data_IF_595778525476
#
_entry.id   IF_595778525476
#
_cell.length_a   1.000
_cell.length_b   1.000
_cell.length_c   1.000
_cell.angle_alpha   90.00
_cell.angle_beta   90.00
_cell.angle_gamma   90.00
#
_symmetry.space_group_name_H-M   'P 1'
#
loop_
_entity.id
_entity.type
_entity.pdbx_description
1 polymer ?
#
# COMPACT_ATOMS: atom_id res chain seq x y z
N UNK A 1 -5.13 10.98 -4.35
CA UNK A 1 -3.73 11.04 -4.39
C UNK A 1 -3.43 9.78 -5.37
N UNK A 2 -2.85 9.54 -5.70
CA UNK A 2 -2.68 8.31 -6.06
C UNK A 2 -1.56 7.23 -5.54
N UNK A 3 -2.20 6.01 -5.55
CA UNK A 3 -1.53 4.89 -4.66
C UNK A 3 -1.73 3.63 -6.18
N UNK A 4 0.05 3.53 -6.08
CA UNK A 4 0.39 2.72 -7.02
C UNK A 4 0.54 1.92 -6.80
N UNK A 5 -0.35 0.17 -7.01
CA UNK A 5 0.44 -0.67 -6.53
C UNK A 5 1.95 -1.70 -7.23
N UNK A 6 2.58 -1.63 -6.26
CA UNK A 6 4.10 -2.67 -7.06
C UNK A 6 4.31 -3.78 -6.51
N UNK A 7 3.87 -5.10 -7.48
CA UNK A 7 4.05 -6.15 -6.92
C UNK A 7 5.24 -7.08 -8.02
N UNK A 8 5.07 -8.23 -7.64
CA UNK A 8 6.00 -9.27 -8.69
C UNK A 8 6.29 -10.34 -7.80
N UNK A 9 6.87 -11.14 -8.36
CA UNK A 9 7.06 -12.87 -7.47
C UNK A 9 8.74 -12.86 -6.82
N UNK A 10 8.75 -13.73 -6.67
CA UNK A 10 10.64 -13.99 -6.03
C UNK A 10 11.26 -13.97 -7.09
N UNK A 11 12.67 -13.11 -6.91
CA UNK A 11 13.46 -13.03 -8.06
C UNK A 11 13.32 -12.08 -9.03
N UNK A 12 12.26 -11.50 -9.41
CA UNK A 12 11.78 -10.81 -10.31
C UNK A 12 12.00 -9.34 -10.78
N UNK A 13 12.79 -9.11 -9.33
CA UNK A 13 13.94 -7.36 -9.65
C UNK A 13 12.76 -6.57 -8.94
N UNK A 14 11.56 -6.75 -8.71
CA UNK A 14 10.58 -5.62 -7.73
C UNK A 14 11.68 -4.90 -6.91
N UNK A 15 12.36 -5.63 -5.73
CA UNK A 15 13.45 -4.73 -4.69
C UNK A 15 14.02 -3.26 -5.90
N UNK A 16 14.44 -3.92 -7.12
CA UNK A 16 15.61 -2.79 -8.02
C UNK A 16 14.38 -1.69 -8.36
N UNK A 17 12.87 -1.96 -8.35
CA UNK A 17 12.44 -1.74 -9.41
C UNK A 17 11.61 -0.20 -8.09
N UNK A 18 11.43 -0.57 -7.05
CA UNK A 18 10.98 -0.43 -5.63
C UNK A 18 12.07 1.42 -5.16
N UNK A 19 13.64 0.59 -5.62
CA UNK A 19 14.47 1.22 -5.49
C UNK A 19 14.61 2.71 -6.51
N UNK A 20 14.22 2.55 -7.96
CA UNK A 20 14.48 3.33 -8.57
C UNK A 20 12.98 4.48 -8.66
N UNK A 21 12.49 3.96 -8.26
CA UNK A 21 11.06 5.17 -7.44
C UNK A 21 11.88 5.99 -6.40
N UNK A 22 11.88 5.32 -5.23
CA UNK A 22 13.01 6.25 -4.95
C UNK A 22 13.88 7.20 -5.06
N UNK A 23 14.63 7.06 -5.92
CA UNK A 23 15.87 7.70 -6.88
C UNK A 23 14.87 9.10 -7.69
N UNK A 24 13.65 8.33 -7.82
CA UNK A 24 13.09 9.37 -8.50
C UNK A 24 11.98 10.32 -7.67
N UNK A 25 12.68 10.60 -6.31
CA UNK A 25 11.59 11.01 -5.23
C UNK A 25 9.93 10.65 -5.27
N UNK A 26 10.09 9.48 -5.36
CA UNK A 26 8.72 8.83 -5.15
C UNK A 26 8.41 8.00 -4.00
N UNK A 27 7.57 8.48 -3.08
CA UNK A 27 7.79 7.71 -1.76
C UNK A 27 7.18 6.66 -2.09
N UNK A 28 8.53 4.86 -1.35
CA UNK A 28 7.28 3.94 -1.06
C UNK A 28 7.31 3.55 0.03
N UNK A 29 6.12 2.71 -0.15
CA UNK A 29 5.63 2.20 1.28
C UNK A 29 5.71 1.07 0.97
N UNK A 30 6.49 0.26 2.20
CA UNK A 30 6.86 -1.26 2.08
C UNK A 30 6.48 -2.17 2.83
N UNK A 31 5.64 -3.05 2.27
CA UNK A 31 4.84 -4.04 3.18
C UNK A 31 5.36 -4.85 4.17
N UNK A 32 6.78 -5.33 3.51
CA UNK A 32 7.77 -6.46 3.97
C UNK A 32 8.08 -5.72 5.63
N UNK A 33 8.70 -4.54 5.47
CA UNK A 33 9.12 -3.37 6.53
C UNK A 33 7.59 -3.38 7.46
N UNK A 34 6.98 -2.88 7.01
CA UNK A 34 6.04 -2.90 7.92
C UNK A 34 5.40 -4.03 8.65
N UNK A 35 5.37 -5.45 8.07
CA UNK A 35 5.17 -6.41 8.66
C UNK A 35 6.27 -6.83 9.84
N UNK A 36 7.95 -6.39 9.42
CA UNK A 36 9.15 -6.84 10.06
C UNK A 36 8.21 -6.00 11.43
N UNK A 37 7.88 -4.53 11.35
CA UNK A 37 7.70 -3.28 12.42
C UNK A 37 6.61 -3.89 13.43
N UNK A 38 5.55 -4.36 12.69
CA UNK A 38 4.62 -4.96 13.24
C UNK A 38 5.08 -6.21 14.41
N UNK A 39 5.98 -6.99 13.97
CA UNK A 39 6.87 -7.58 15.24
C UNK A 39 7.40 -7.12 16.64
N UNK A 40 8.36 -5.73 16.38
CA UNK A 40 9.11 -5.35 17.11
C UNK A 40 8.51 -5.19 18.50
N UNK A 41 9.79 -5.32 19.25
CA UNK A 41 9.05 -5.49 20.62
C UNK A 41 8.53 -4.41 21.50
N UNK A 42 8.11 -4.91 21.87
CA UNK A 42 6.15 -3.83 22.54
C UNK A 42 5.20 -3.36 21.96
N UNK A 43 5.64 -3.78 20.44
CA UNK A 43 4.51 -3.42 19.25
C UNK A 43 3.24 -3.99 19.58
N UNK A 44 1.85 -3.62 19.20
CA UNK A 44 0.56 -4.54 19.38
C UNK A 44 0.70 -5.38 18.82
N UNK A 45 1.58 -5.88 17.70
CA UNK A 45 1.51 -7.18 16.58
C UNK A 45 2.70 -8.15 17.14
N UNK A 46 3.37 -7.98 18.02
CA UNK A 46 4.23 -8.56 18.80
C UNK A 46 3.76 -9.05 19.89
N UNK A 47 3.04 -8.52 20.89
CA UNK A 47 2.06 -8.75 21.93
C UNK A 47 1.12 -10.02 21.69
N UNK A 48 0.49 -9.69 20.64
CA UNK A 48 -0.45 -10.78 20.08
C UNK A 48 0.04 -12.14 19.82
N UNK A 49 1.34 -11.93 19.02
CA UNK A 49 2.08 -13.03 18.40
C UNK A 49 3.04 -13.92 19.49
N UNK A 50 3.10 -13.27 20.53
CA UNK A 50 4.15 -13.96 21.88
C UNK A 50 2.52 -14.28 22.48
N UNK A 51 1.41 -13.77 22.80
CA UNK A 51 0.08 -14.61 23.28
C UNK A 51 0.23 -15.42 22.84
N UNK A 52 0.21 -15.49 21.68
CA UNK A 52 -0.22 -16.92 20.47
C UNK A 52 0.45 -17.79 20.50
N UNK A 53 1.87 -18.17 20.07
CA UNK A 53 2.94 -18.77 20.27
C UNK A 53 3.72 -18.86 21.41
N UNK A 54 3.60 -18.42 22.54
CA UNK A 54 4.48 -18.59 23.89
C UNK A 54 5.26 -17.96 23.64
N UNK A 55 6.62 -17.84 24.77
CA UNK A 55 7.79 -17.01 24.53
C UNK A 55 8.80 -17.41 24.19
N UNK A 56 8.61 -18.95 23.62
CA UNK A 56 9.55 -19.85 23.00
C UNK A 56 10.08 -19.33 21.07
N UNK A 57 9.07 -18.50 20.82
CA UNK A 57 9.57 -17.79 19.76
C UNK A 57 10.55 -16.68 19.75
N UNK A 58 11.12 -16.17 21.07
CA UNK A 58 11.72 -14.74 21.26
C UNK A 58 13.37 -15.68 21.08
N UNK A 59 14.19 -14.37 20.83
CA UNK A 59 15.32 -14.45 21.15
C UNK A 59 15.84 -13.84 23.18
N UNK A 60 17.11 -13.78 23.46
CA UNK A 60 17.67 -13.90 24.53
C UNK A 60 17.26 -12.24 25.18
N UNK A 61 17.29 -11.38 23.50
CA UNK A 61 17.00 -9.82 24.12
C UNK A 61 15.99 -9.22 24.29
N UNK A 62 14.97 -10.69 24.02
CA UNK A 62 13.31 -10.82 23.86
C UNK A 62 13.00 -10.41 22.58
N UNK A 63 13.39 -9.99 21.44
CA UNK A 63 12.24 -10.13 19.88
C UNK A 63 12.52 -11.38 19.78
N UNK A 64 10.96 -11.03 18.99
CA UNK A 64 10.77 -12.24 17.57
C UNK A 64 12.01 -12.72 16.73
N UNK A 65 11.88 -13.87 17.12
CA UNK A 65 12.93 -14.91 16.28
C UNK A 65 12.27 -15.42 15.03
N UNK A 66 12.70 -14.42 14.49
CA UNK A 66 11.30 -14.41 12.83
C UNK A 66 11.46 -16.07 12.14
N UNK A 67 13.43 -16.48 12.17
CA UNK A 67 13.68 -18.02 11.95
C UNK A 67 12.82 -18.58 12.59
N UNK A 68 12.98 -18.74 13.52
CA UNK A 68 12.00 -19.61 14.32
C UNK A 68 10.80 -19.78 14.14
N UNK A 69 10.06 -18.51 13.92
CA UNK A 69 8.32 -18.31 14.39
C UNK A 69 8.33 -19.05 12.64
N UNK A 70 8.96 -18.56 11.73
CA UNK A 70 8.95 -18.75 10.35
C UNK A 70 8.56 -20.40 10.01
N UNK A 71 9.66 -21.56 10.37
CA UNK A 71 9.80 -22.58 10.82
C UNK A 71 8.15 -23.10 11.19
N UNK A 72 7.95 -22.98 12.44
CA UNK A 72 6.65 -23.07 13.26
C UNK A 72 5.69 -22.95 11.99
N UNK A 73 5.18 -21.90 12.12
CA UNK A 73 4.27 -21.35 10.55
C UNK A 73 4.19 -22.34 9.50
N UNK A 74 5.05 -22.48 8.78
CA UNK A 74 5.60 -23.18 7.69
C UNK A 74 5.38 -24.81 7.85
N UNK A 75 5.57 -25.16 9.20
CA UNK A 75 5.34 -26.92 9.34
C UNK A 75 3.86 -26.84 9.91
N UNK A 76 3.31 -25.77 9.98
CA UNK A 76 1.82 -26.30 10.73
C UNK A 76 0.61 -24.72 10.08
N UNK A 77 -0.26 -25.51 9.29
CA UNK A 77 -1.33 -24.47 8.73
C UNK A 77 -1.92 -23.92 9.79
N UNK A 78 -2.61 -24.35 10.93
CA UNK A 78 -3.53 -24.31 11.57
C UNK A 78 -2.33 -22.80 12.37
N UNK A 79 -0.97 -22.72 12.64
CA UNK A 79 0.03 -21.80 13.06
C UNK A 79 0.04 -20.79 11.95
N UNK A 80 0.30 -21.41 11.03
CA UNK A 80 -0.08 -20.16 9.69
C UNK A 80 -0.72 -19.12 9.69
N UNK A 81 -2.51 -20.30 9.66
CA UNK A 81 -3.67 -19.11 9.82
C UNK A 81 -3.63 -18.22 11.54
N UNK A 82 -2.92 -18.67 12.49
CA UNK A 82 -2.96 -18.15 13.57
C UNK A 82 -2.40 -16.20 13.38
N UNK A 83 -1.09 -16.49 12.08
CA UNK A 83 -0.34 -15.11 11.56
C UNK A 83 -1.30 -14.34 11.09
N UNK A 84 -2.93 -14.33 10.81
CA UNK A 84 -3.39 -14.01 10.15
C UNK A 84 -3.56 -12.58 11.52
N UNK A 85 -3.35 -12.57 12.47
CA UNK A 85 -3.38 -12.26 13.89
C UNK A 85 -2.82 -10.55 13.65
N UNK A 86 -1.87 -10.54 12.79
CA UNK A 86 -1.01 -9.66 12.53
C UNK A 86 -1.82 -8.11 11.35
N UNK A 87 -2.13 -9.20 10.50
CA UNK A 87 -2.80 -8.32 9.17
C UNK A 87 -3.50 -6.73 9.52
N UNK A 88 -4.29 -6.90 10.77
CA UNK A 88 -4.74 -5.31 11.21
C UNK A 88 -3.59 -4.50 11.38
N UNK A 89 -2.33 -4.96 12.26
CA UNK A 89 -1.55 -4.49 12.54
C UNK A 89 -0.41 -4.04 11.26
N UNK A 90 -0.27 -4.76 10.73
CA UNK A 90 0.10 -4.22 9.04
C UNK A 90 -0.70 -3.34 8.48
N UNK A 91 -2.17 -3.17 8.00
CA UNK A 91 -2.77 -2.79 7.26
C UNK A 91 -2.65 -1.40 8.16
N UNK A 92 -2.92 -1.44 9.45
CA UNK A 92 -2.77 0.17 9.95
C UNK A 92 -1.54 0.98 10.22
N UNK A 93 -0.68 -0.09 9.77
CA UNK A 93 0.71 0.53 10.00
C UNK A 93 1.26 0.96 8.33
N UNK A 94 0.58 0.01 7.15
CA UNK A 94 0.63 1.19 5.61
C UNK A 94 -0.16 2.54 5.78
N UNK A 95 -1.88 2.31 6.23
CA UNK A 95 -2.56 3.70 6.56
C UNK A 95 -1.53 4.79 6.91
N UNK A 96 -1.05 4.11 8.18
CA UNK A 96 -0.15 5.49 8.96
C UNK A 96 0.63 6.01 7.81
N UNK A 97 1.65 5.21 7.34
CA UNK A 97 2.32 6.00 6.47
C UNK A 97 2.15 6.53 5.33
N UNK A 98 1.14 5.92 4.69
CA UNK A 98 0.20 6.80 3.38
C UNK A 98 -0.05 7.97 4.24
N UNK A 99 -0.94 8.32 5.30
CA UNK A 99 -1.50 9.25 5.57
C UNK A 99 -0.51 10.44 6.02
N UNK A 100 0.76 9.77 6.71
CA UNK A 100 1.95 10.79 6.70
C UNK A 100 2.70 11.35 5.55
N UNK A 101 2.47 10.73 4.80
CA UNK A 101 2.92 11.10 3.11
C UNK A 101 1.64 11.84 2.42
N UNK A 102 0.98 11.62 2.79
CA UNK A 102 -0.35 12.43 2.42
C UNK A 102 -0.36 13.95 2.58
N UNK A 103 -0.02 13.98 4.31
CA UNK A 103 -0.11 15.22 4.70
C UNK A 103 1.20 15.94 4.19
N UNK A 104 2.34 15.36 3.88
CA UNK A 104 3.54 15.94 3.36
C UNK A 104 3.12 16.44 1.66
N UNK A 105 1.95 16.12 1.56
CA UNK A 105 0.92 16.52 0.09
C UNK A 105 1.96 15.72 -1.24
N UNK A 106 2.54 14.64 -0.92
CA UNK A 106 2.71 13.52 -1.44
C UNK A 106 1.68 13.00 -2.69
N UNK A 107 1.88 13.55 -3.94
CA UNK A 107 0.55 12.96 -5.00
C UNK A 107 0.25 11.41 -5.57
N UNK A 108 1.83 11.41 -5.57
CA UNK A 108 1.81 9.55 -5.61
C UNK A 108 2.59 9.03 -4.80
N UNK A 109 2.16 7.81 -4.49
CA UNK A 109 2.53 6.76 -3.87
C UNK A 109 2.86 5.28 -3.96
N UNK A 110 4.28 5.01 -3.69
CA UNK A 110 4.14 3.18 -4.67
C UNK A 110 4.09 2.66 -3.25
N UNK A 111 2.93 1.88 -3.30
CA UNK A 111 2.76 0.43 -2.42
C UNK A 111 3.54 -0.75 -3.03
N UNK A 112 4.93 -1.11 -1.98
CA UNK A 112 5.76 -2.53 -3.04
C UNK A 112 4.88 -3.32 -1.83
N UNK A 113 4.72 -4.23 -2.32
CA UNK A 113 3.78 -5.55 -2.01
C UNK A 113 3.48 -7.03 -2.66
N UNK A 114 4.39 -7.67 -1.91
CA UNK A 114 4.73 -8.87 -3.22
C UNK A 114 3.96 -9.75 -3.31
N UNK A 115 2.76 -9.87 -2.17
CA UNK A 115 1.93 -10.49 -2.39
C UNK A 115 0.18 -9.57 -2.48
N UNK A 116 0.31 -8.69 -3.27
CA UNK A 116 -0.17 -7.82 -3.88
C UNK A 116 -2.12 -8.25 -3.78
N UNK A 117 -1.99 -9.38 -4.73
CA UNK A 117 -3.66 -9.94 -4.72
C UNK A 117 -3.80 -10.91 -3.72
N UNK A 118 -2.79 -11.55 -3.59
CA UNK A 118 -3.03 -12.52 -2.19
C UNK A 118 -3.53 -11.93 -1.14
N UNK A 119 -3.22 -10.50 -0.79
CA UNK A 119 -3.80 -10.10 0.09
C UNK A 119 -5.08 -9.36 0.01
N UNK A 120 -5.42 -9.51 -1.24
CA UNK A 120 -6.86 -8.44 -1.84
C UNK A 120 -6.55 -6.86 -1.93
N UNK A 121 -4.81 -6.66 -1.89
CA UNK A 121 -4.72 -5.00 -1.86
C UNK A 121 -4.78 -4.33 -3.00
N UNK A 122 -5.02 -5.15 -4.20
CA UNK A 122 -5.01 -4.54 -5.52
C UNK A 122 -6.37 -3.82 -5.77
N UNK A 123 -7.01 -4.09 -4.90
CA UNK A 123 -8.85 -3.23 -5.10
C UNK A 123 -8.65 -1.91 -4.18
N UNK A 124 -6.97 -1.18 -3.24
CA UNK A 124 -6.55 -0.08 -2.64
C UNK A 124 -6.00 0.22 -4.01
N UNK A 125 -5.07 -0.23 -4.41
CA UNK A 125 -3.84 0.58 -5.82
C UNK A 125 -4.31 0.44 -7.22
N UNK A 126 -4.06 1.82 -8.03
CA UNK A 126 -4.38 1.97 -9.19
C UNK A 126 -3.26 3.07 -10.11
N UNK A 127 -2.27 2.57 -10.55
CA UNK A 127 -2.37 1.46 -11.44
C UNK A 127 -1.71 0.40 -10.78
N UNK A 128 -1.68 -0.93 -11.25
CA UNK A 128 -0.84 -1.61 -10.17
C UNK A 128 0.00 -2.11 -11.82
N UNK A 129 1.36 -2.04 -11.04
CA UNK A 129 2.42 -2.53 -11.52
C UNK A 129 3.34 -3.69 -11.31
N UNK A 130 3.37 -4.66 -12.11
CA UNK A 130 3.91 -5.87 -12.04
C UNK A 130 5.62 -5.72 -12.25
N UNK A 131 6.58 -6.39 -11.44
CA UNK A 131 7.65 -6.70 -12.40
C UNK A 131 7.44 -7.86 -12.57
N UNK A 132 8.02 -8.72 -13.72
CA UNK A 132 7.62 -10.06 -14.37
C UNK A 132 9.12 -10.33 -15.49
N UNK A 133 9.31 -11.01 -15.07
CA UNK A 133 10.37 -12.03 -15.39
C UNK A 133 9.72 -13.34 -16.47
N UNK A 134 10.32 -13.96 -17.08
CA UNK A 134 10.35 -15.46 -17.56
C UNK A 134 10.82 -16.86 -16.47
N UNK A 135 9.56 -17.79 -16.84
CA UNK A 135 9.79 -18.66 -15.57
C UNK A 135 11.45 -19.26 -15.02
N UNK A 136 12.23 -19.32 -16.33
CA UNK A 136 13.61 -20.10 -16.22
C UNK A 136 14.71 -18.58 -16.13
N UNK A 137 14.11 -17.97 -16.20
CA UNK A 137 15.13 -16.15 -15.50
C UNK A 137 14.61 -16.32 -14.34
N UNK A 138 13.73 -16.62 -13.79
CA UNK A 138 13.38 -16.47 -12.47
C UNK A 138 13.46 -17.57 -11.50
N UNK A 139 14.14 -18.63 -12.11
CA UNK A 139 14.59 -19.47 -11.42
C UNK A 139 15.80 -19.56 -11.44
N UNK A 140 16.79 -19.71 -12.28
CA UNK A 140 18.06 -19.05 -12.51
C UNK A 140 18.72 -18.00 -11.69
N UNK A 141 17.99 -17.34 -11.47
CA UNK A 141 18.01 -15.92 -10.41
C UNK A 141 18.10 -16.33 -8.85
N UNK A 142 16.98 -17.14 -8.72
CA UNK A 142 16.48 -17.78 -7.29
C UNK A 142 17.28 -18.77 -7.02
N UNK A 143 18.19 -19.27 -7.77
CA UNK A 143 19.24 -20.68 -7.41
C UNK A 143 20.35 -19.55 -7.44
N UNK A 144 21.02 -18.72 -7.99
CA UNK A 144 22.06 -17.72 -7.66
C UNK A 144 21.89 -17.42 -6.64
N UNK A 145 21.04 -16.47 -6.49
CA UNK A 145 21.02 -15.81 -5.05
C UNK A 145 20.96 -16.25 -3.71
N UNK A 146 19.80 -17.91 -3.37
CA UNK A 146 20.09 -18.45 -2.62
C UNK A 146 20.80 -19.26 -2.41
N UNK A 147 21.55 -19.89 -3.14
CA UNK A 147 22.44 -21.08 -3.43
C UNK A 147 21.48 -22.63 -3.23
N UNK A 148 20.24 -22.28 -3.71
CA UNK A 148 19.28 -23.10 -3.54
C UNK A 148 19.36 -24.23 -4.89
N UNK A 149 19.07 -25.80 -4.49
CA UNK A 149 18.77 -26.48 -5.61
C UNK A 149 17.40 -26.09 -5.91
N UNK A 150 17.46 -26.95 -7.29
CA UNK A 150 15.87 -26.45 -8.82
C UNK A 150 15.07 -26.70 -7.78
N UNK A 151 15.07 -27.99 -7.35
CA UNK A 151 13.47 -28.34 -6.48
C UNK A 151 13.25 -27.45 -5.63
N UNK A 152 13.84 -26.92 -4.65
CA UNK A 152 14.06 -26.25 -3.80
C UNK A 152 13.10 -24.25 -4.26
N UNK A 153 13.99 -24.05 -5.15
CA UNK A 153 13.54 -22.86 -5.58
C UNK A 153 12.19 -22.95 -6.56
N UNK A 154 11.67 -24.13 -7.45
CA UNK A 154 10.60 -24.53 -7.72
C UNK A 154 9.46 -24.54 -7.07
N UNK A 155 9.74 -25.06 -5.53
CA UNK A 155 8.75 -25.17 -4.79
C UNK A 155 8.61 -23.55 -4.19
N UNK A 156 9.68 -22.75 -4.00
CA UNK A 156 9.28 -21.59 -3.69
C UNK A 156 8.23 -20.48 -4.52
N UNK A 157 8.41 -20.48 -5.68
CA UNK A 157 8.11 -20.52 -6.51
C UNK A 157 6.50 -20.40 -6.75
N UNK A 158 6.46 -21.80 -7.11
CA UNK A 158 4.95 -22.63 -6.69
C UNK A 158 4.17 -21.99 -5.22
N UNK A 159 4.78 -21.87 -4.31
CA UNK A 159 4.15 -21.17 -3.51
C UNK A 159 3.89 -20.12 -3.61
N UNK A 160 3.78 -18.92 -4.43
CA UNK A 160 3.29 -17.65 -4.45
C UNK A 160 2.39 -17.74 -6.16
N UNK A 161 0.99 -16.71 -6.20
CA UNK A 161 0.29 -16.99 -7.06
C UNK A 161 1.69 -16.88 -8.13
N UNK A 162 1.16 -17.23 -9.15
CA UNK A 162 2.44 -17.34 -10.82
C UNK A 162 2.25 -16.22 -11.58
N UNK A 163 3.83 -15.52 -11.58
CA UNK A 163 3.98 -14.48 -12.40
C UNK A 163 3.56 -14.21 -13.54
N UNK A 164 2.88 -14.78 -14.25
CA UNK A 164 1.75 -14.92 -15.34
C UNK A 164 0.39 -14.47 -15.04
N UNK A 165 0.41 -15.23 -14.21
CA UNK A 165 -1.56 -14.78 -13.89
C UNK A 165 -1.34 -13.16 -12.76
N UNK A 166 -0.19 -12.61 -12.34
CA UNK A 166 -0.17 -11.25 -11.72
C UNK A 166 -0.39 -10.54 -13.07
N UNK A 167 0.74 -10.92 -13.72
CA UNK A 167 1.21 -10.20 -15.52
C UNK A 167 -0.61 -9.78 -16.03
N UNK A 168 -1.69 -11.15 -15.95
CA UNK A 168 -2.91 -10.49 -16.62
C UNK A 168 -3.61 -9.69 -15.37
N UNK A 169 -3.49 -9.29 -14.44
CA UNK A 169 -4.38 -8.66 -13.90
C UNK A 169 -3.81 -7.03 -13.56
N UNK A 170 -2.32 -7.53 -14.26
CA UNK A 170 -1.67 -5.75 -14.14
C UNK A 170 -2.27 -4.92 -14.69
N UNK A 171 -1.95 -2.98 -14.80
CA UNK A 171 -2.29 -2.37 -15.13
C UNK A 171 -1.09 -1.83 -16.25
N UNK A 172 0.13 -2.19 -15.44
CA UNK A 172 1.17 -1.78 -16.41
C UNK A 172 2.60 -3.25 -16.16
N UNK A 173 2.84 -3.83 -16.98
CA UNK A 173 3.71 -5.10 -17.02
C UNK A 173 5.32 -3.91 -16.91
N UNK A 174 6.54 -4.15 -16.23
CA UNK A 174 8.10 -4.16 -16.20
C UNK A 174 8.28 -5.63 -16.58
N UNK A 175 8.98 -5.69 -17.81
CA UNK A 175 9.18 -7.07 -18.07
C UNK A 175 11.18 -6.97 -17.55
N UNK A 176 11.34 -7.76 -16.81
CA UNK A 176 12.37 -7.38 -16.45
C UNK A 176 13.06 -8.79 -16.66
N UNK A 177 13.31 -9.34 -17.69
CA UNK A 177 13.79 -10.24 -18.84
C UNK A 177 14.97 -10.25 -18.94
N UNK A 178 15.41 -8.79 -19.73
CA UNK A 178 17.07 -8.56 -20.19
C UNK A 178 17.58 -7.99 -19.17
N UNK A 179 18.41 -6.85 -20.14
CA UNK A 179 19.50 -6.52 -19.35
C UNK A 179 19.42 -5.47 -18.70
N UNK A 180 20.04 -4.99 -17.64
CA UNK A 180 19.74 -3.48 -17.11
C UNK A 180 19.27 -2.31 -17.58
N UNK A 181 19.95 -2.08 -18.74
CA UNK A 181 19.82 -1.00 -19.77
C UNK A 181 18.42 -0.99 -20.29
N UNK A 182 17.57 -2.28 -20.67
CA UNK A 182 16.38 -2.99 -20.96
C UNK A 182 15.69 -2.29 -19.88
N UNK A 183 15.93 -2.60 -18.64
CA UNK A 183 15.04 -2.30 -17.06
C UNK A 183 15.03 -0.44 -16.93
N UNK A 184 15.81 -0.17 -17.33
CA UNK A 184 16.00 1.63 -17.37
C UNK A 184 15.18 2.07 -18.13
N UNK A 185 15.12 1.40 -19.52
CA UNK A 185 14.12 2.22 -20.76
C UNK A 185 12.84 2.08 -19.80
N UNK A 186 12.60 0.43 -20.02
CA UNK A 186 11.34 -0.17 -19.47
C UNK A 186 10.91 0.82 -18.29
N UNK A 187 11.64 1.34 -17.21
CA UNK A 187 11.16 2.05 -16.06
C UNK A 187 11.15 3.90 -16.28
N UNK A 188 12.11 4.19 -16.73
CA UNK A 188 11.45 5.42 -17.83
C UNK A 188 9.92 5.64 -18.14
N UNK A 189 10.04 4.91 -19.33
CA UNK A 189 8.21 4.48 -19.66
C UNK A 189 7.56 4.73 -18.56
N UNK A 190 7.28 3.40 -17.61
CA UNK A 190 6.47 3.42 -15.92
C UNK A 190 6.46 4.28 -15.62
N UNK A 191 7.83 4.99 -15.26
CA UNK A 191 7.92 6.71 -14.60
C UNK A 191 6.96 7.95 -14.98
N UNK A 192 7.15 7.80 -16.19
CA UNK A 192 6.25 8.56 -17.22
C UNK A 192 4.65 8.67 -17.39
N UNK A 193 4.02 7.53 -17.12
CA UNK A 193 2.64 7.12 -16.33
C UNK A 193 2.39 7.31 -15.78
N UNK A 194 3.19 6.55 -14.20
CA UNK A 194 2.98 7.26 -13.32
C UNK A 194 2.57 8.82 -12.69
N UNK A 195 3.96 9.26 -13.37
CA UNK A 195 3.71 10.97 -13.28
C UNK A 195 2.94 11.60 -13.88
N UNK A 196 1.92 10.91 -14.95
CA UNK A 196 0.74 11.92 -15.21
C UNK A 196 0.29 12.51 -14.17
N UNK A 197 -0.62 13.77 -14.84
CA UNK A 197 -1.60 14.49 -13.79
C UNK A 197 -2.83 14.03 -13.22
N UNK A 198 -2.84 13.77 -11.95
CA UNK A 198 -4.01 12.72 -11.44
C UNK A 198 -5.46 13.31 -12.18
N UNK A 199 -6.04 12.28 -11.94
CA UNK A 199 -7.38 12.34 -12.37
C UNK A 199 -8.50 12.89 -11.64
N UNK A 200 -9.41 13.53 -11.91
CA UNK A 200 -10.22 14.14 -11.44
C UNK A 200 -11.07 13.58 -9.47
N UNK A 201 -10.82 12.15 -9.69
CA UNK A 201 -11.18 11.63 -8.49
C UNK A 201 -9.94 11.62 -7.85
N UNK A 202 -8.51 10.83 -8.24
CA UNK A 202 -7.54 11.03 -7.88
C UNK A 202 -7.21 12.35 -6.98
N UNK A 203 -7.36 13.55 -7.54
CA UNK A 203 -7.40 15.22 -7.35
C UNK A 203 -7.94 15.27 -5.73
N UNK A 204 -9.41 14.78 -5.65
CA UNK A 204 -9.99 14.91 -4.35
C UNK A 204 -9.71 14.33 -3.50
N UNK A 205 -8.81 13.11 -3.74
CA UNK A 205 -7.98 12.41 -2.89
C UNK A 205 -6.81 12.95 -2.07
N UNK A 206 -6.60 13.90 -2.74
CA UNK A 206 -5.20 14.33 -2.83
C UNK A 206 -4.83 15.34 -1.33
N UNK A 207 -4.16 15.96 -0.42
CA UNK A 207 -4.36 17.21 0.17
C UNK A 207 -4.78 18.31 -0.14
N UNK A 208 -4.39 18.44 -1.32
CA UNK A 208 -4.75 19.75 -1.99
C UNK A 208 -5.90 20.24 -2.69
N UNK A 209 -6.95 18.77 -2.80
CA UNK A 209 -8.22 18.18 -2.86
C UNK A 209 -9.03 18.64 -2.02
N UNK A 210 -8.44 18.10 -0.96
CA UNK A 210 -9.21 18.24 0.59
C UNK A 210 -9.17 19.70 1.29
N UNK A 211 -7.92 20.46 0.90
CA UNK A 211 -8.11 21.60 0.94
C UNK A 211 -8.72 22.86 0.30
N UNK A 212 -8.73 22.06 -0.88
CA UNK A 212 -9.80 22.74 -1.99
C UNK A 212 -11.35 23.13 -0.89
N UNK A 213 -11.69 21.56 -0.71
CA UNK A 213 -12.91 21.37 -0.46
C UNK A 213 -13.44 22.06 1.20
N UNK A 214 -11.90 22.06 1.74
CA UNK A 214 -12.35 22.87 3.18
C UNK A 214 -12.37 25.03 2.70
N UNK A 215 -11.61 24.91 1.46
CA UNK A 215 -11.71 26.70 1.40
C UNK A 215 -13.22 27.02 0.67
N UNK A 216 -13.48 25.98 0.16
CA UNK A 216 -15.17 25.87 -0.55
C UNK A 216 -16.18 25.95 0.68
N UNK A 217 -16.18 25.04 1.29
CA UNK A 217 -17.02 25.40 2.76
C UNK A 217 -16.67 26.62 3.64
N UNK A 218 -15.62 27.04 3.66
CA UNK A 218 -15.18 28.49 4.59
C UNK A 218 -15.83 29.88 3.60
N UNK A 219 -15.50 29.50 2.02
CA UNK A 219 -16.41 30.82 1.28
C UNK A 219 -17.89 30.72 1.18
N UNK A 220 -18.48 29.61 1.49
CA UNK A 220 -20.03 29.52 1.55
C UNK A 220 -20.61 30.38 2.45
N UNK A 221 -19.64 30.08 3.63
CA UNK A 221 -20.22 30.53 5.24
C UNK A 221 -20.05 31.84 5.15
N UNK A 222 -19.02 32.58 4.31
CA UNK A 222 -18.73 33.82 4.41
C UNK A 222 -19.60 34.56 3.17
N UNK A 223 -20.42 34.31 2.50
CA UNK A 223 -19.91 34.85 1.01
C UNK A 223 -21.44 35.22 0.64
N UNK A 224 -21.87 35.73 -0.47
CA UNK A 224 -23.31 35.64 -1.13
C UNK A 224 -23.80 34.31 -1.49
N UNK A 225 -25.68 34.22 -2.03
CA UNK A 225 -25.89 33.33 -2.48
C UNK A 225 -24.89 32.66 -3.47
N UNK A 226 -24.20 33.86 -4.34
CA UNK A 226 -23.56 32.54 -5.67
C UNK A 226 -22.16 31.58 -4.91
N UNK A 227 -21.46 32.27 -3.96
CA UNK A 227 -20.76 31.85 -3.36
C UNK A 227 -21.00 30.47 -2.29
N UNK A 228 -22.11 30.51 -2.01
CA UNK A 228 -23.01 29.08 -1.56
C UNK A 228 -22.84 28.13 -2.38
N UNK A 229 -23.28 28.40 -4.03
CA UNK A 229 -23.90 27.52 -4.71
C UNK A 229 -22.35 27.09 -5.96
N UNK A 230 -20.95 27.87 -5.26
CA UNK A 230 -19.85 27.07 -5.95
C UNK A 230 -19.23 26.11 -4.54
N UNK A 231 -19.25 26.76 -3.34
CA UNK A 231 -19.07 25.79 -2.39
C UNK A 231 -20.10 24.98 -2.54
N UNK A 232 -21.07 24.47 -2.24
CA UNK A 232 -22.16 23.45 -2.56
C UNK A 232 -21.26 22.25 -3.29
N UNK A 233 -21.14 23.06 -5.02
CA UNK A 233 -20.62 22.24 -5.83
C UNK A 233 -18.86 21.51 -5.54
N UNK A 234 -18.16 22.40 -5.33
CA UNK A 234 -16.92 21.89 -4.77
C UNK A 234 -16.94 20.87 -3.71
N UNK A 235 -17.90 20.51 -2.76
CA UNK A 235 -18.15 20.04 -1.26
C UNK A 235 -18.98 18.20 -2.36
N UNK A 236 -19.52 18.41 -3.15
CA UNK A 236 -20.71 17.46 -3.69
C UNK A 236 -19.37 16.18 -4.30
N UNK A 237 -18.66 17.65 -5.37
CA UNK A 237 -17.66 16.49 -5.83
C UNK A 237 -16.63 15.84 -5.35
N UNK A 238 -16.47 16.19 -3.99
CA UNK A 238 -15.37 15.90 -3.06
C UNK A 238 -16.00 14.53 -2.74
N UNK A 239 -17.68 14.24 -1.97
CA UNK A 239 -18.07 13.59 -1.53
C UNK A 239 -18.42 12.51 -2.48
N UNK A 240 -18.56 12.79 -3.68
CA UNK A 240 -18.87 11.67 -4.96
C UNK A 240 -17.20 10.88 -4.99
N UNK A 241 -16.22 11.60 -5.05
CA UNK A 241 -15.17 11.04 -5.52
C UNK A 241 -14.98 9.86 -3.61
N UNK A 242 -14.93 10.33 -2.67
CA UNK A 242 -14.87 9.24 -1.68
C UNK A 242 -15.89 7.81 -1.67
N UNK A 243 -17.27 8.55 -2.02
CA UNK A 243 -18.27 7.23 -2.68
C UNK A 243 -17.58 6.48 -3.66
N UNK A 244 -16.86 6.48 -4.58
CA UNK A 244 -16.16 5.37 -5.87
C UNK A 244 -15.01 4.73 -4.76
N UNK A 245 -14.89 4.72 -3.69
CA UNK A 245 -13.95 3.99 -2.51
C UNK A 245 -14.78 2.39 -2.07
N UNK A 246 -14.41 1.63 -2.52
CA UNK A 246 -14.85 0.05 -1.87
C UNK A 246 -15.37 0.29 -0.33
N UNK A 247 -16.39 0.72 -0.13
CA UNK A 247 -17.22 0.78 1.18
C UNK A 247 -16.57 0.31 2.71
N UNK A 248 -15.59 -0.37 2.70
CA UNK A 248 -15.18 -0.84 4.31
C UNK A 248 -13.38 -0.02 4.42
N UNK A 249 -13.45 0.89 3.65
CA UNK A 249 -12.30 1.96 3.93
C UNK A 249 -12.60 3.48 4.20
N UNK A 250 -14.33 3.40 4.00
CA UNK A 250 -15.05 4.71 5.16
C UNK A 250 -14.84 4.56 6.34
N UNK A 251 -14.76 3.93 7.40
CA UNK A 251 -14.95 3.60 8.59
C UNK A 251 -14.18 4.77 9.09
N UNK A 252 -12.60 4.68 8.65
CA UNK A 252 -11.43 5.69 9.17
C UNK A 252 -10.68 6.81 8.50
N UNK A 253 -11.44 6.49 7.35
CA UNK A 253 -10.72 7.60 6.39
C UNK A 253 -11.85 8.56 6.20
N UNK A 254 -13.10 8.34 5.74
CA UNK A 254 -14.45 9.11 5.68
C UNK A 254 -14.93 9.28 7.16
N UNK A 255 -14.56 8.20 7.86
CA UNK A 255 -14.72 8.82 9.62
C UNK A 255 -13.67 9.70 10.29
N UNK A 256 -12.38 10.21 10.25
CA UNK A 256 -11.74 10.98 9.93
C UNK A 256 -12.17 12.55 9.61
N UNK A 257 -12.99 12.34 8.05
CA UNK A 257 -13.34 13.48 7.39
C UNK A 257 -14.25 14.07 7.53
N UNK A 258 -15.11 13.11 8.20
CA UNK A 258 -16.88 13.10 8.50
C UNK A 258 -16.62 14.00 10.23
N UNK A 259 -15.80 12.80 10.82
CA UNK A 259 -15.40 13.78 11.81
C UNK A 259 -15.23 14.94 12.39
N UNK A 260 -14.52 14.91 11.21
CA UNK A 260 -13.51 16.72 10.93
C UNK A 260 -15.00 17.86 10.40
N UNK A 261 -16.02 17.01 9.12
CA UNK A 261 -16.72 17.86 8.78
C UNK A 261 -18.02 18.38 9.93
N UNK A 262 -18.38 17.28 11.02
CA UNK A 262 -19.18 17.07 11.84
C UNK A 262 -18.39 17.80 12.86
N UNK A 263 -17.62 17.67 13.33
CA UNK A 263 -16.85 18.74 14.39
C UNK A 263 -17.37 20.29 13.82
N UNK A 264 -17.26 20.69 12.69
CA UNK A 264 -17.48 21.89 11.92
C UNK A 264 -18.68 22.31 12.00
N UNK A 265 -20.08 21.33 11.73
CA UNK A 265 -20.72 21.57 11.39
C UNK A 265 -21.22 21.68 13.20
N UNK A 266 -21.27 21.07 13.71
CA UNK A 266 -21.98 20.93 15.16
C UNK A 266 -21.23 22.30 16.20
N UNK A 267 -19.99 22.83 15.78
CA UNK A 267 -19.27 24.39 16.44
C UNK A 267 -20.21 25.02 15.97
N UNK A 268 -20.66 25.19 14.48
CA UNK A 268 -21.56 25.80 13.94
C UNK A 268 -23.22 26.43 14.14
N UNK A 269 -23.44 24.70 14.83
CA UNK A 269 -24.94 24.80 15.54
C UNK A 269 -24.91 25.34 16.77
N UNK A 270 -23.57 25.22 17.78
CA UNK A 270 -23.64 25.16 19.21
C UNK A 270 -23.62 27.66 19.60
N UNK A 271 -23.06 27.56 18.01
CA UNK A 271 -22.48 29.11 18.28
C UNK A 271 -23.74 30.24 17.13
N UNK A 272 -24.85 29.25 17.00
CA UNK A 272 -25.67 30.17 16.74
C UNK A 272 -26.65 30.78 17.55
N UNK A 273 -27.13 31.98 17.87
CA UNK A 273 -27.90 32.24 18.91
C UNK A 273 -29.42 31.75 19.21
#
# INVERSE_FOLDING_TARGET
MRLVGLTGGISSGKSTVSSMFKHNHIPVVDADIIARDALKKNSGGYKKVVAAFGPDILQDDGQVDRLKLGRIVFSDASKRQLLNLLAPYISSGIFLEILKLWLKGHKVIILDIPLLFEAKMDKWTKPIVVVWVDPETQLRRLMERDNSTEEDARNRINAQMSLDLKKSQADIVIDNTGSRQDLQERFSEVLSQVKRPLTWTEFWLSRDGALTALLGVIIGLLGSHQAEEISLTVVEKYFSSLGSINLLAADYFVGLILALAVVVHFHVWLLKP
#
